data_IF_191946651051
#
_entry.id   IF_191946651051
#
_cell.length_a   1.000
_cell.length_b   1.000
_cell.length_c   1.000
_cell.angle_alpha   90.00
_cell.angle_beta   90.00
_cell.angle_gamma   90.00
#
_symmetry.space_group_name_H-M   'P 1'
#
loop_
_entity.id
_entity.type
_entity.pdbx_description
1 polymer ?
#
# COMPACT_ATOMS: atom_id res chain seq x y z
N UNK A 1 26.01 22.14 27.58
CA UNK A 1 26.75 23.23 27.97
C UNK A 1 26.05 24.50 28.31
N UNK A 2 25.67 24.71 27.45
CA UNK A 2 24.87 26.41 27.24
C UNK A 2 23.41 25.90 28.78
N UNK A 3 22.42 25.12 28.18
CA UNK A 3 21.03 24.64 29.08
C UNK A 3 21.81 24.51 30.99
N UNK A 4 22.57 23.86 31.10
CA UNK A 4 23.06 23.78 32.69
C UNK A 4 23.73 25.51 33.19
N UNK A 5 23.57 25.97 31.93
CA UNK A 5 23.72 27.37 32.86
C UNK A 5 22.26 28.48 33.11
N UNK A 6 21.97 28.21 31.90
CA UNK A 6 20.00 28.86 32.20
C UNK A 6 18.83 27.69 31.22
N UNK A 7 18.84 27.54 32.16
CA UNK A 7 17.52 25.99 32.00
C UNK A 7 16.24 26.47 31.48
N UNK A 8 15.55 28.08 31.90
CA UNK A 8 14.71 29.02 31.73
C UNK A 8 14.74 29.87 30.82
N UNK A 9 15.68 29.64 29.60
CA UNK A 9 15.47 30.63 28.15
C UNK A 9 14.94 29.71 27.35
N UNK A 10 13.71 29.98 26.96
CA UNK A 10 12.71 29.22 25.25
C UNK A 10 13.52 29.02 24.54
N UNK A 11 14.51 29.76 24.13
CA UNK A 11 15.47 29.31 22.82
C UNK A 11 16.68 28.26 23.52
N UNK A 12 16.88 27.93 24.45
CA UNK A 12 17.98 27.23 24.53
C UNK A 12 17.79 26.02 25.03
N UNK A 13 16.29 26.10 25.96
CA UNK A 13 15.59 24.57 25.83
C UNK A 13 15.13 24.23 25.06
N UNK A 14 14.32 24.99 23.46
CA UNK A 14 14.36 24.66 22.21
C UNK A 14 15.47 24.10 21.41
N UNK A 15 16.59 24.32 21.54
CA UNK A 15 17.68 24.11 20.69
C UNK A 15 18.20 23.13 21.57
N UNK A 16 18.32 22.60 22.60
CA UNK A 16 18.56 21.49 22.99
C UNK A 16 17.48 20.29 23.15
N UNK A 17 16.30 20.07 22.56
CA UNK A 17 15.27 19.35 22.20
C UNK A 17 15.73 19.15 20.76
N UNK A 18 15.85 19.68 19.57
CA UNK A 18 16.28 19.71 18.39
C UNK A 18 17.53 19.01 18.21
N UNK A 19 18.69 19.45 19.10
CA UNK A 19 19.87 18.80 19.00
C UNK A 19 19.75 17.33 19.46
N UNK A 20 18.80 17.38 21.14
CA UNK A 20 18.78 15.76 21.41
C UNK A 20 18.22 14.87 20.23
N UNK A 21 16.95 15.39 19.52
CA UNK A 21 15.94 14.95 18.56
C UNK A 21 16.93 14.53 17.02
N UNK A 22 17.78 15.23 16.85
CA UNK A 22 18.55 14.73 15.89
C UNK A 22 19.82 13.52 16.02
N UNK A 23 20.24 13.48 17.46
CA UNK A 23 20.82 12.38 17.71
C UNK A 23 20.14 11.32 18.32
N UNK A 24 18.64 10.84 18.04
CA UNK A 24 17.86 10.01 18.16
C UNK A 24 17.75 9.60 19.50
N UNK A 25 17.86 10.35 20.27
CA UNK A 25 17.59 10.54 21.84
C UNK A 25 16.25 10.99 22.03
N UNK A 26 15.06 10.12 21.42
CA UNK A 26 14.35 10.57 21.88
C UNK A 26 13.53 10.36 23.30
N UNK A 27 13.59 9.43 24.08
CA UNK A 27 13.24 9.35 25.21
C UNK A 27 13.73 10.48 26.35
N UNK A 28 14.67 11.31 26.13
CA UNK A 28 15.56 12.08 26.80
C UNK A 28 14.44 13.76 25.73
N UNK A 29 14.29 13.58 24.88
CA UNK A 29 13.31 14.82 24.03
C UNK A 29 12.02 14.91 24.59
N UNK A 30 12.02 13.41 25.39
CA UNK A 30 10.38 13.80 25.43
C UNK A 30 10.12 14.09 27.00
N UNK A 31 11.15 13.91 27.71
CA UNK A 31 11.45 14.14 29.19
C UNK A 31 11.67 15.61 29.90
N UNK A 32 12.84 16.27 28.45
CA UNK A 32 13.09 17.53 27.90
C UNK A 32 11.43 18.29 28.45
N UNK A 33 10.81 18.35 26.49
CA UNK A 33 9.30 18.45 26.43
C UNK A 33 8.74 18.69 27.72
N UNK A 34 8.51 17.38 28.40
CA UNK A 34 7.66 17.29 29.50
C UNK A 34 7.64 18.10 31.23
N UNK A 35 8.88 18.46 30.98
CA UNK A 35 9.66 19.13 32.38
C UNK A 35 9.40 21.16 31.38
N UNK A 36 9.49 21.21 30.27
CA UNK A 36 8.98 22.87 29.70
C UNK A 36 7.47 23.01 29.87
N UNK A 37 6.75 21.87 29.46
CA UNK A 37 5.36 22.06 29.73
C UNK A 37 4.56 22.22 31.44
N UNK A 38 5.80 21.88 32.25
CA UNK A 38 5.65 21.43 33.54
C UNK A 38 5.89 22.83 34.03
N UNK A 39 7.34 23.66 33.41
CA UNK A 39 7.59 24.92 33.50
C UNK A 39 6.71 26.09 32.87
N UNK A 40 5.68 25.75 32.26
CA UNK A 40 4.79 26.67 31.33
C UNK A 40 5.38 27.48 30.72
N UNK A 41 6.94 27.10 29.34
CA UNK A 41 7.28 27.47 28.62
C UNK A 41 6.60 27.30 27.28
N UNK A 42 6.12 26.47 27.14
CA UNK A 42 5.29 25.96 25.98
C UNK A 42 3.88 25.79 26.21
N UNK A 43 3.30 26.41 25.13
CA UNK A 43 2.10 25.83 25.60
C UNK A 43 1.22 24.73 25.25
N UNK A 44 0.10 24.30 26.30
CA UNK A 44 -0.39 22.84 25.90
C UNK A 44 -0.70 21.96 24.95
N UNK A 45 -1.42 23.03 23.75
CA UNK A 45 -1.69 22.54 22.49
C UNK A 45 0.01 22.17 21.69
N UNK A 46 0.51 23.16 21.78
CA UNK A 46 1.63 23.19 20.89
C UNK A 46 2.98 22.07 21.75
N UNK A 47 2.95 21.77 23.10
CA UNK A 47 3.78 20.48 23.81
C UNK A 47 3.26 19.51 23.43
N UNK A 48 1.67 19.38 23.61
CA UNK A 48 1.18 18.13 23.00
C UNK A 48 1.30 17.31 21.31
N UNK A 49 1.47 18.67 20.10
CA UNK A 49 1.78 18.22 19.34
C UNK A 49 3.14 17.16 19.25
N UNK A 50 4.33 18.77 19.38
CA UNK A 50 5.16 18.00 19.62
C UNK A 50 5.84 16.58 20.31
N UNK A 51 5.31 16.12 21.57
CA UNK A 51 5.33 15.40 22.03
C UNK A 51 4.60 13.98 21.10
N UNK A 52 3.70 14.44 20.25
CA UNK A 52 3.20 13.40 19.46
C UNK A 52 3.94 12.83 18.41
N UNK A 53 4.54 13.99 17.87
CA UNK A 53 5.89 14.05 16.81
C UNK A 53 7.52 13.27 17.57
N UNK A 54 7.54 13.79 18.59
CA UNK A 54 8.67 12.65 19.09
C UNK A 54 8.35 11.00 19.49
N UNK A 55 7.04 10.82 19.34
CA UNK A 55 6.60 9.45 19.94
C UNK A 55 6.43 8.56 18.24
N UNK A 56 5.96 9.28 17.46
CA UNK A 56 5.93 9.04 15.97
C UNK A 56 7.50 8.70 15.38
N UNK A 57 8.65 9.58 16.41
CA UNK A 57 9.96 9.68 15.39
C UNK A 57 10.10 7.84 16.05
N UNK A 58 10.28 8.22 17.22
CA UNK A 58 10.67 6.86 17.90
C UNK A 58 9.89 5.74 17.85
N UNK A 59 8.50 5.58 17.47
CA UNK A 59 7.79 4.48 17.13
C UNK A 59 8.36 4.11 15.93
N UNK A 60 8.98 5.12 15.11
CA UNK A 60 9.58 4.92 13.45
C UNK A 60 10.53 3.98 13.50
N UNK A 61 11.72 4.52 14.19
CA UNK A 61 12.73 3.54 14.36
C UNK A 61 12.58 2.10 14.98
N UNK A 62 11.53 2.07 16.21
CA UNK A 62 11.53 0.83 16.53
C UNK A 62 10.50 0.07 15.88
N UNK A 63 10.05 0.42 14.90
CA UNK A 63 8.88 -0.26 13.97
C UNK A 63 10.00 -1.84 13.71
N UNK A 64 11.00 -1.66 13.08
CA UNK A 64 11.64 -2.45 12.63
C UNK A 64 11.72 -3.89 13.27
N UNK A 65 12.17 -3.35 15.10
CA UNK A 65 13.09 -4.30 15.68
C UNK A 65 12.17 -4.64 16.92
N UNK A 66 10.85 -3.72 17.47
CA UNK A 66 9.98 -4.16 18.60
C UNK A 66 8.51 -3.42 17.82
N UNK A 67 7.78 -3.76 17.05
CA UNK A 67 7.00 -4.26 16.44
C UNK A 67 5.45 -3.09 17.65
N UNK A 68 5.43 -4.15 19.20
CA UNK A 68 4.60 -3.94 20.22
C UNK A 68 5.06 -2.61 20.78
N UNK A 69 6.58 -2.00 20.70
CA UNK A 69 6.83 -0.86 21.38
C UNK A 69 6.27 0.14 20.28
N UNK A 70 6.77 0.09 19.36
CA UNK A 70 6.56 1.02 18.05
C UNK A 70 4.74 1.41 18.43
N UNK A 71 3.90 0.28 18.17
CA UNK A 71 2.37 0.44 18.40
C UNK A 71 1.71 1.10 19.96
N UNK A 72 2.91 1.04 20.82
CA UNK A 72 2.17 1.89 22.03
C UNK A 72 2.42 3.12 21.96
N UNK A 73 4.01 3.49 21.56
CA UNK A 73 4.36 4.80 20.94
C UNK A 73 3.22 5.65 19.77
N UNK A 74 3.16 4.94 19.04
CA UNK A 74 2.47 5.21 18.69
C UNK A 74 0.64 5.25 18.22
N UNK A 75 0.37 4.69 19.45
CA UNK A 75 -1.07 4.80 20.16
C UNK A 75 -0.91 6.50 21.07
N UNK A 76 0.08 6.32 21.40
CA UNK A 76 -0.04 7.86 22.74
C UNK A 76 0.36 9.22 21.70
N UNK A 77 0.96 8.85 20.49
CA UNK A 77 0.80 10.21 19.82
C UNK A 77 -0.20 10.26 19.13
N UNK A 78 -1.09 9.42 18.42
CA UNK A 78 -2.35 9.38 18.29
C UNK A 78 -4.07 9.85 19.34
N UNK A 79 -3.11 9.47 20.47
CA UNK A 79 -4.19 10.08 21.28
C UNK A 79 -3.73 11.85 21.70
N UNK A 80 -3.11 12.26 21.24
CA UNK A 80 -2.50 13.67 21.66
C UNK A 80 -2.31 14.11 20.36
N UNK A 81 -2.37 13.62 18.85
CA UNK A 81 -2.99 14.02 17.25
C UNK A 81 -3.38 13.31 16.98
N UNK A 82 -4.72 13.09 16.59
CA UNK A 82 -5.42 12.05 16.07
C UNK A 82 -5.22 12.52 14.58
N UNK A 83 -5.04 13.68 14.19
CA UNK A 83 -4.81 13.86 12.55
C UNK A 83 -3.11 13.76 12.39
N UNK A 84 -2.34 13.06 13.14
CA UNK A 84 -1.13 13.05 12.66
C UNK A 84 -1.28 11.60 11.71
N UNK A 85 -1.09 12.09 10.71
CA UNK A 85 -1.42 10.05 9.65
C UNK A 85 0.37 9.81 9.84
N UNK A 86 1.33 9.90 9.66
CA UNK A 86 2.63 9.08 10.21
C UNK A 86 2.51 8.30 11.32
N UNK A 87 1.57 8.43 12.29
CA UNK A 87 1.37 7.90 13.56
C UNK A 87 0.63 6.48 13.26
N UNK A 88 -0.67 7.01 12.54
CA UNK A 88 -1.41 6.28 11.91
C UNK A 88 -1.07 5.01 11.43
N UNK A 89 -0.07 5.66 10.26
CA UNK A 89 0.54 4.59 9.11
C UNK A 89 1.61 3.44 10.33
N UNK A 90 2.19 4.18 10.80
CA UNK A 90 3.20 3.03 11.96
C UNK A 90 2.65 2.54 12.91
N UNK A 91 1.42 2.97 13.50
CA UNK A 91 0.68 2.15 14.50
C UNK A 91 -0.32 0.97 13.68
N UNK A 92 -0.62 1.15 12.20
CA UNK A 92 -1.63 0.32 11.35
C UNK A 92 0.15 -0.99 11.39
N UNK A 93 0.75 -0.41 10.42
CA UNK A 93 2.62 -1.50 10.18
C UNK A 93 2.63 -2.37 11.54
N UNK A 94 2.13 -1.69 12.64
CA UNK A 94 2.57 -2.29 14.08
C UNK A 94 1.96 -3.65 13.91
N UNK A 95 0.21 -3.25 14.18
CA UNK A 95 -0.69 -4.56 14.22
C UNK A 95 -0.89 -5.10 13.05
N UNK A 96 -0.32 -4.98 11.84
CA UNK A 96 -0.40 -5.49 10.66
C UNK A 96 1.01 -6.79 10.66
N UNK A 97 1.83 -6.64 11.26
CA UNK A 97 3.83 -7.65 11.66
C UNK A 97 2.77 -8.33 12.71
N UNK A 98 1.60 -8.24 13.93
CA UNK A 98 1.13 -9.06 14.67
C UNK A 98 -0.14 -9.77 13.95
N UNK A 99 -0.42 -9.68 12.58
CA UNK A 99 -1.44 -10.20 11.65
C UNK A 99 -2.83 -9.78 12.61
N UNK A 100 -2.91 -8.56 13.37
CA UNK A 100 -3.98 -7.22 13.61
C UNK A 100 -4.77 -6.92 13.05
N UNK A 101 -4.89 -6.90 11.59
CA UNK A 101 -5.64 -6.75 10.46
C UNK A 101 -7.17 -5.64 10.88
N UNK A 102 -7.60 -6.08 11.68
CA UNK A 102 -9.08 -5.45 11.76
C UNK A 102 -8.39 -3.92 12.99
N UNK A 103 -7.76 -4.39 13.55
CA UNK A 103 -7.21 -2.85 14.53
C UNK A 103 -6.23 -1.82 13.41
N UNK A 104 -5.89 -2.24 12.75
CA UNK A 104 -4.78 -1.89 11.67
C UNK A 104 -5.75 -1.21 10.53
N UNK A 105 -6.99 -1.82 10.28
CA UNK A 105 -8.05 -1.22 9.08
C UNK A 105 -8.70 -0.17 10.27
N UNK A 106 -9.04 -0.10 11.00
CA UNK A 106 -10.06 0.37 12.33
C UNK A 106 -9.21 2.27 12.78
N UNK A 107 -8.03 1.56 12.53
CA UNK A 107 -6.77 3.16 12.39
C UNK A 107 -7.03 3.77 11.50
N UNK A 108 -6.76 2.85 9.94
CA UNK A 108 -5.94 3.95 9.16
C UNK A 108 -7.84 4.71 8.34
N UNK A 109 -8.87 3.75 8.91
CA UNK A 109 -10.50 4.25 8.49
C UNK A 109 -10.80 5.27 9.50
N UNK A 110 -10.07 5.57 10.45
CA UNK A 110 -10.06 6.72 11.43
C UNK A 110 -9.35 7.98 11.12
N UNK A 111 -8.37 8.07 10.64
CA UNK A 111 -7.26 8.76 10.16
C UNK A 111 -7.62 9.06 8.89
N UNK A 112 -7.70 8.24 7.96
CA UNK A 112 -8.75 8.77 6.60
C UNK A 112 -10.26 9.51 7.02
N UNK A 113 -11.13 9.25 7.54
CA UNK A 113 -12.52 10.43 8.02
C UNK A 113 -11.83 11.65 8.74
N UNK A 114 -10.69 12.06 9.14
CA UNK A 114 -10.23 13.13 9.30
C UNK A 114 -9.71 13.82 8.17
N UNK A 115 -8.34 13.50 7.56
CA UNK A 115 -8.22 13.82 6.13
C UNK A 115 -7.39 12.18 5.03
N UNK A 116 -7.90 12.51 4.42
CA UNK A 116 -8.10 11.41 3.42
C UNK A 116 -6.09 11.84 2.92
N UNK A 117 -5.50 10.79 2.63
CA UNK A 117 -3.54 11.13 2.48
C UNK A 117 -3.22 9.70 1.53
N UNK A 118 -2.72 10.11 0.56
CA UNK A 118 -2.58 8.68 -0.07
C UNK A 118 -1.74 7.40 0.29
N UNK A 119 -0.74 7.93 1.40
CA UNK A 119 0.02 6.72 2.18
C UNK A 119 -1.40 5.97 2.95
N UNK A 120 -1.79 6.88 3.72
CA UNK A 120 -2.95 5.54 4.37
C UNK A 120 -3.82 5.17 3.43
N UNK A 121 -3.86 5.51 2.01
CA UNK A 121 -4.86 4.75 1.10
C UNK A 121 -4.16 3.07 0.72
N UNK A 122 -2.52 3.24 0.39
CA UNK A 122 -1.63 2.57 -0.48
C UNK A 122 -2.09 1.66 0.93
N UNK A 123 -1.25 2.10 2.18
CA UNK A 123 -1.46 1.17 3.44
C UNK A 123 -2.54 0.25 3.78
N UNK A 124 -3.87 0.89 3.54
CA UNK A 124 -4.52 0.23 3.92
C UNK A 124 -5.54 -0.95 2.56
N UNK A 125 -5.59 -0.55 1.54
CA UNK A 125 -5.54 -1.53 0.33
C UNK A 125 -4.62 -2.90 0.50
N UNK A 126 -3.12 -2.52 0.43
CA UNK A 126 -2.19 -3.40 1.08
C UNK A 126 -1.86 -3.98 2.46
N UNK A 127 -3.09 -3.74 3.20
CA UNK A 127 -2.82 -4.27 4.65
C UNK A 127 -2.44 -5.43 5.12
N UNK A 128 -3.20 -6.51 4.06
CA UNK A 128 -3.73 -8.05 4.30
C UNK A 128 -2.67 -8.48 3.19
N UNK A 129 -1.47 -9.50 3.77
CA UNK A 129 -0.77 -10.47 2.62
C UNK A 129 -1.18 -11.31 1.79
N UNK A 130 -1.75 -11.76 1.01
CA UNK A 130 -2.46 -12.61 -0.09
C UNK A 130 -3.93 -12.46 -0.52
N UNK A 131 -4.09 -10.62 -0.59
CA UNK A 131 -5.33 -10.24 -1.26
C UNK A 131 -5.34 -10.72 -2.20
N UNK A 132 -6.32 -10.93 -3.69
CA UNK A 132 -6.36 -10.67 -4.83
C UNK A 132 -6.64 -9.49 -5.25
N UNK A 133 -6.53 -8.83 -6.66
CA UNK A 133 -6.23 -7.35 -6.88
C UNK A 133 -7.79 -6.97 -6.94
N UNK A 134 -8.88 -7.79 -7.03
CA UNK A 134 -10.26 -7.57 -7.09
C UNK A 134 -10.73 -7.35 -5.42
N UNK A 135 -9.84 -8.17 -4.41
CA UNK A 135 -10.06 -7.81 -3.02
C UNK A 135 -9.69 -6.56 -2.35
N UNK A 136 -8.34 -6.04 -2.98
CA UNK A 136 -7.86 -4.73 -2.96
C UNK A 136 -9.01 -3.50 -3.23
N UNK A 137 -8.98 -3.89 -4.34
CA UNK A 137 -10.08 -3.25 -5.64
C UNK A 137 -11.27 -2.76 -4.64
N UNK A 138 -12.17 -3.82 -3.92
CA UNK A 138 -13.34 -3.79 -2.92
C UNK A 138 -13.09 -3.36 -1.53
N UNK A 139 -11.51 -3.11 -1.65
CA UNK A 139 -10.97 -2.14 -0.20
C UNK A 139 -10.44 -0.43 -0.26
N UNK A 140 -10.29 -0.53 -1.49
CA UNK A 140 -10.26 0.78 -1.89
C UNK A 140 -11.85 1.36 -2.05
N UNK A 141 -12.58 0.70 -2.54
CA UNK A 141 -14.09 1.06 -2.77
C UNK A 141 -14.70 1.38 -1.54
N UNK A 142 -14.39 0.38 -0.14
CA UNK A 142 -14.67 1.13 1.13
C UNK A 142 -14.14 2.07 1.48
N UNK A 143 -12.80 2.48 1.61
CA UNK A 143 -12.35 3.61 1.72
C UNK A 143 -12.45 5.12 0.79
N UNK A 144 -12.93 4.76 -0.15
CA UNK A 144 -14.15 5.84 -1.06
C UNK A 144 -15.64 5.97 -0.18
N UNK A 145 -16.54 4.85 -0.17
CA UNK A 145 -17.25 5.15 0.88
C UNK A 145 -17.32 5.72 2.13
N UNK A 146 -16.12 5.90 3.15
CA UNK A 146 -15.97 7.09 4.32
C UNK A 146 -16.07 8.10 3.37
N UNK A 147 -14.96 8.56 2.31
CA UNK A 147 -15.42 10.21 2.18
C UNK A 147 -15.14 10.36 1.13
N UNK A 148 -16.55 9.66 0.36
CA UNK A 148 -16.77 10.10 -1.32
C UNK A 148 -16.54 11.46 -1.87
N UNK A 149 -16.19 12.03 -3.01
CA UNK A 149 -15.83 12.60 -3.80
C UNK A 149 -14.59 13.59 -3.03
N UNK A 150 -13.88 12.84 -2.76
CA UNK A 150 -12.55 13.43 -2.57
C UNK A 150 -11.55 12.59 -3.66
N UNK A 151 -10.34 13.65 -3.98
CA UNK A 151 -9.70 13.04 -5.01
C UNK A 151 -8.41 11.82 -4.31
N UNK A 152 -8.21 11.88 -3.34
CA UNK A 152 -7.49 10.57 -2.47
C UNK A 152 -8.33 9.14 -2.78
N UNK A 153 -9.64 9.50 -2.38
CA UNK A 153 -10.52 8.54 -2.64
C UNK A 153 -10.78 8.08 -4.27
N UNK A 154 -10.84 9.18 -4.89
CA UNK A 154 -10.87 8.38 -6.09
C UNK A 154 -9.45 7.85 -6.90
N UNK A 155 -7.86 8.33 -6.55
CA UNK A 155 -7.02 7.70 -7.34
C UNK A 155 -6.91 6.64 -6.19
N UNK A 156 -7.16 6.63 -5.04
CA UNK A 156 -7.04 4.82 -4.73
C UNK A 156 -7.59 3.84 -5.49
N UNK A 157 -9.04 4.25 -5.59
CA UNK A 157 -9.59 3.23 -6.28
C UNK A 157 -9.82 3.11 -8.03
N UNK A 158 -8.93 4.33 -8.42
CA UNK A 158 -8.55 4.26 -10.02
C UNK A 158 -7.18 2.94 -9.98
N UNK A 159 -6.70 3.30 -8.98
CA UNK A 159 -5.44 2.79 -8.60
C UNK A 159 -5.33 1.35 -9.07
N UNK A 160 -6.69 0.94 -7.61
CA UNK A 160 -6.79 -0.49 -7.29
C UNK A 160 -7.63 -1.50 -7.94
N UNK A 161 -8.28 -0.60 -9.56
CA UNK A 161 -9.11 -0.26 -10.44
C UNK A 161 -8.23 -1.29 -11.49
N UNK A 162 -6.89 -0.31 -11.84
CA UNK A 162 -6.13 -0.85 -12.92
C UNK A 162 -5.21 -2.08 -12.83
N UNK A 163 -4.97 -2.09 -10.60
CA UNK A 163 -4.19 -3.29 -10.48
C UNK A 163 -5.10 -4.37 -10.79
N UNK A 164 -6.38 -4.86 -11.13
CA UNK A 164 -7.34 -5.31 -11.04
C UNK A 164 -8.10 -5.76 -12.37
N UNK A 165 -7.35 -5.04 -13.46
CA UNK A 165 -7.57 -4.37 -14.71
C UNK A 165 -9.02 -4.32 -15.60
N UNK A 166 -9.74 -4.13 -14.15
CA UNK A 166 -11.08 -2.83 -14.41
C UNK A 166 -10.96 -2.02 -15.03
N UNK A 167 -10.33 -1.78 -16.32
CA UNK A 167 -10.21 -0.64 -16.75
C UNK A 167 -11.41 0.66 -17.03
N UNK A 168 -12.74 0.36 -17.47
CA UNK A 168 -13.41 1.30 -17.44
C UNK A 168 -13.73 2.02 -15.99
N UNK A 169 -13.46 1.06 -14.94
CA UNK A 169 -13.93 1.99 -13.31
C UNK A 169 -12.20 2.47 -13.46
N UNK A 170 -11.15 1.83 -13.62
CA UNK A 170 -9.94 2.37 -13.43
C UNK A 170 -10.49 4.01 -14.13
N UNK A 171 -10.60 4.22 -15.50
CA UNK A 171 -10.51 5.59 -16.60
C UNK A 171 -11.62 6.33 -15.63
N UNK A 172 -12.51 6.09 -15.63
CA UNK A 172 -13.90 6.92 -14.73
C UNK A 172 -13.37 7.41 -13.60
N UNK A 173 -12.79 6.85 -12.90
CA UNK A 173 -12.29 7.39 -11.29
C UNK A 173 -11.12 8.04 -11.85
N UNK A 174 -10.16 8.08 -12.24
CA UNK A 174 -9.02 9.08 -12.85
C UNK A 174 -9.44 10.05 -13.79
N UNK A 175 -10.14 10.13 -14.18
CA UNK A 175 -10.98 11.21 -14.93
C UNK A 175 -11.83 11.97 -14.10
N UNK A 176 -12.29 11.49 -13.28
CA UNK A 176 -13.27 12.00 -12.14
C UNK A 176 -12.30 12.59 -11.18
N UNK A 177 -11.12 12.37 -10.83
CA UNK A 177 -10.03 12.93 -9.92
C UNK A 177 -9.55 14.09 -10.54
N UNK A 178 -9.72 13.91 -12.19
CA UNK A 178 -8.67 14.64 -13.24
C UNK A 178 -10.01 16.09 -13.18
N UNK A 179 -10.84 16.24 -13.54
CA UNK A 179 -12.18 16.55 -13.13
C UNK A 179 -12.11 17.27 -11.94
N UNK A 180 -12.28 17.09 -10.74
CA UNK A 180 -11.86 17.44 -9.45
C UNK A 180 -10.93 18.13 -9.21
N UNK A 181 -9.70 17.70 -9.43
CA UNK A 181 -8.62 18.58 -9.55
C UNK A 181 -7.38 18.31 -10.62
N UNK A 182 -7.07 19.09 -11.68
CA UNK A 182 -6.45 18.48 -12.44
C UNK A 182 -4.82 18.73 -11.35
N UNK A 183 -4.24 17.53 -11.15
CA UNK A 183 -3.13 17.08 -10.30
C UNK A 183 -2.02 15.91 -11.69
N UNK A 184 -0.47 15.90 -11.68
CA UNK A 184 0.17 15.31 -12.16
C UNK A 184 -0.41 13.77 -11.83
N UNK A 185 -0.17 13.00 -10.88
CA UNK A 185 -1.13 11.58 -10.66
C UNK A 185 -1.96 11.03 -11.50
N UNK A 186 -3.15 12.20 -10.98
CA UNK A 186 -4.35 11.73 -12.38
C UNK A 186 -4.19 11.30 -13.34
N UNK A 187 -3.35 12.28 -13.93
CA UNK A 187 -3.16 12.65 -15.97
C UNK A 187 -2.06 11.17 -15.76
N UNK A 188 -1.12 10.93 -14.82
CA UNK A 188 -0.35 9.60 -15.10
C UNK A 188 -0.92 8.49 -15.17
N UNK A 189 -2.04 8.44 -13.79
CA UNK A 189 -2.65 7.47 -13.74
C UNK A 189 -3.56 6.78 -15.08
N UNK A 190 -4.01 7.92 -15.77
CA UNK A 190 -4.39 7.92 -16.95
C UNK A 190 -3.53 7.13 -17.90
N UNK A 191 -2.38 7.92 -18.08
CA UNK A 191 -1.31 7.27 -18.88
C UNK A 191 -1.50 5.70 -19.00
N UNK A 192 -1.27 5.18 -17.82
CA UNK A 192 -0.85 3.96 -17.28
C UNK A 192 -1.97 3.43 -17.60
N UNK A 193 -3.37 3.48 -17.66
CA UNK A 193 -4.80 2.97 -18.12
C UNK A 193 -4.56 2.65 -19.15
N UNK A 194 -4.27 3.98 -20.19
CA UNK A 194 -4.37 3.74 -21.54
C UNK A 194 -3.20 2.86 -22.05
N UNK A 195 -2.13 2.82 -21.77
CA UNK A 195 -0.71 1.69 -21.74
C UNK A 195 -1.44 0.29 -21.48
N UNK A 196 -1.74 -0.09 -20.82
CA UNK A 196 -2.54 -1.18 -19.94
C UNK A 196 -3.61 -1.86 -20.21
N UNK A 197 -4.31 -0.94 -21.70
CA UNK A 197 -5.83 -1.53 -22.07
C UNK A 197 -5.54 -1.82 -23.76
N UNK A 198 -5.02 -0.42 -24.38
CA UNK A 198 -5.03 -0.51 -25.47
C UNK A 198 -3.42 -0.59 -26.51
N UNK A 199 -2.63 -0.26 -25.68
CA UNK A 199 -1.25 0.34 -25.92
C UNK A 199 -0.63 1.44 -26.63
N UNK A 200 -2.22 1.88 -27.33
CA UNK A 200 -2.05 3.52 -27.71
C UNK A 200 -1.02 4.47 -27.27
N UNK A 201 0.03 4.91 -27.76
CA UNK A 201 1.10 5.46 -27.77
C UNK A 201 0.81 7.11 -28.42
N UNK A 202 -0.42 7.21 -28.71
CA UNK A 202 -0.78 8.83 -28.92
C UNK A 202 -1.69 9.06 -27.62
N UNK A 203 -2.68 7.99 -27.12
CA UNK A 203 -3.20 9.06 -25.71
C UNK A 203 -2.23 8.76 -24.72
N UNK A 204 -1.40 7.70 -24.46
CA UNK A 204 -0.32 7.56 -23.85
C UNK A 204 0.53 9.25 -23.56
N UNK A 205 1.09 9.27 -24.82
CA UNK A 205 1.79 11.12 -25.08
C UNK A 205 0.56 11.73 -24.90
N UNK A 206 -0.63 11.86 -25.20
CA UNK A 206 -1.49 13.14 -24.93
C UNK A 206 -1.66 13.09 -23.58
N UNK A 207 -1.54 11.98 -22.35
CA UNK A 207 -1.84 12.33 -20.36
C UNK A 207 -0.68 12.68 -20.34
N UNK A 208 0.56 12.26 -21.04
CA UNK A 208 1.69 12.83 -20.38
C UNK A 208 1.83 14.04 -20.40
N UNK A 209 1.65 14.52 -21.82
CA UNK A 209 1.46 15.77 -21.87
C UNK A 209 0.67 16.70 -21.03
N UNK A 210 -0.61 16.61 -20.75
CA UNK A 210 -1.58 16.54 -19.81
C UNK A 210 -0.72 16.91 -18.30
N UNK A 211 -0.17 16.20 -17.77
CA UNK A 211 0.78 15.74 -16.62
C UNK A 211 0.98 16.52 -16.15
N UNK A 212 2.52 17.04 -17.50
CA UNK A 212 3.52 18.22 -17.60
C UNK A 212 2.81 19.50 -16.87
N UNK A 213 1.38 19.53 -17.42
CA UNK A 213 0.87 21.15 -17.52
C UNK A 213 -0.15 21.28 -16.22
N UNK A 214 -0.24 19.57 -15.22
CA UNK A 214 -1.14 19.31 -14.31
C UNK A 214 -0.51 20.27 -12.85
N UNK A 215 -1.21 20.67 -12.26
CA UNK A 215 -0.36 21.25 -10.51
C UNK A 215 0.16 19.68 -10.58
N UNK A 216 1.37 20.21 -9.21
CA UNK A 216 1.88 18.85 -8.61
C UNK A 216 1.14 18.49 -8.00
N UNK A 217 1.43 17.35 -7.33
CA UNK A 217 0.38 16.63 -5.72
C UNK A 217 1.56 17.19 -4.62
N UNK A 218 0.68 17.23 -3.97
CA UNK A 218 0.47 17.22 -2.86
C UNK A 218 2.13 16.28 -2.10
N UNK A 219 2.54 16.97 -1.43
CA UNK A 219 4.50 16.41 -0.87
C UNK A 219 4.40 16.81 0.72
N UNK A 220 5.56 15.74 1.44
CA UNK A 220 6.13 16.49 2.62
C UNK A 220 7.18 17.61 2.23
N UNK A 221 6.52 18.99 2.82
CA UNK A 221 7.45 20.23 2.52
C UNK A 221 8.09 20.57 3.76
N UNK A 222 9.33 21.00 3.74
CA UNK A 222 9.62 21.56 5.19
C UNK A 222 11.14 22.72 4.42
N UNK A 223 10.70 23.57 4.15
CA UNK A 223 12.28 24.20 4.26
C UNK A 223 13.33 24.51 3.69
N UNK A 224 12.04 24.46 2.28
CA UNK A 224 12.28 24.88 0.91
C UNK A 224 12.68 23.22 0.60
N UNK A 225 12.72 21.90 1.36
CA UNK A 225 13.05 20.47 0.59
C UNK A 225 11.69 20.00 0.48
N UNK A 226 11.59 19.14 -0.75
CA UNK A 226 10.45 18.22 -0.75
C UNK A 226 10.68 16.97 -0.37
N UNK A 227 10.23 15.73 0.38
CA UNK A 227 9.79 14.61 0.58
C UNK A 227 8.88 14.08 0.11
N UNK A 228 9.08 13.06 -0.11
CA UNK A 228 8.10 11.68 -0.34
C UNK A 228 7.34 11.22 0.71
N UNK A 229 8.56 10.95 1.82
CA UNK A 229 8.43 10.30 3.18
C UNK A 229 7.93 11.36 4.64
N UNK A 230 7.15 11.38 5.16
CA UNK A 230 7.44 12.41 6.17
C UNK A 230 8.64 12.04 7.23
N UNK A 231 9.00 13.45 7.71
CA UNK A 231 10.39 13.25 8.88
C UNK A 231 9.86 14.31 9.76
N UNK A 232 10.22 13.57 10.76
CA UNK A 232 9.75 14.41 12.39
C UNK A 232 10.79 15.56 12.58
N UNK A 233 12.25 15.45 11.74
CA UNK A 233 13.28 16.74 11.87
C UNK A 233 13.54 17.45 10.04
N UNK A 234 13.53 18.93 10.49
CA UNK A 234 13.78 19.25 9.43
C UNK A 234 15.77 18.88 8.98
N UNK A 235 15.70 18.60 8.01
CA UNK A 235 17.38 18.09 8.02
C UNK A 235 18.24 20.05 7.55
N UNK A 236 17.44 20.73 6.74
CA UNK A 236 18.38 22.08 7.30
C UNK A 236 18.24 22.70 8.31
N UNK A 237 17.29 22.85 9.75
CA UNK A 237 17.34 23.82 10.58
C UNK A 237 17.42 22.82 11.92
N UNK A 238 16.67 21.62 11.55
CA UNK A 238 16.99 20.55 13.16
C UNK A 238 15.55 21.18 13.25
N UNK A 239 15.06 21.92 13.06
CA UNK A 239 12.97 21.86 13.78
C UNK A 239 12.63 20.96 13.46
N UNK A 240 11.70 20.65 15.03
CA UNK A 240 10.65 19.39 15.23
C UNK A 240 9.26 20.05 14.18
N UNK A 241 8.52 18.92 13.53
CA UNK A 241 7.02 18.77 13.25
C UNK A 241 7.38 20.41 12.15
N UNK A 242 8.65 20.41 11.03
CA UNK A 242 8.46 21.25 10.16
C UNK A 242 7.85 20.52 9.12
N UNK A 243 7.96 19.67 8.77
CA UNK A 243 7.34 18.99 7.17
C UNK A 243 5.52 18.83 7.25
N UNK A 244 5.18 19.94 6.23
CA UNK A 244 3.81 19.87 6.18
C UNK A 244 2.97 19.33 4.83
N UNK A 245 2.16 18.74 5.16
CA UNK A 245 1.74 18.07 3.57
C UNK A 245 1.01 19.23 2.85
N UNK A 246 1.29 19.47 1.42
CA UNK A 246 1.12 20.43 0.81
C UNK A 246 1.74 20.30 -0.48
N UNK A 247 1.46 21.01 -1.43
CA UNK A 247 2.10 21.11 -2.53
C UNK A 247 3.16 22.52 -3.00
N UNK A 248 4.08 21.76 -3.36
CA UNK A 248 5.53 22.45 -3.15
C UNK A 248 4.95 23.71 -3.91
N UNK A 249 5.35 24.58 -3.69
CA UNK A 249 5.39 26.23 -4.63
C UNK A 249 6.86 26.26 -4.96
N UNK A 250 7.32 26.43 -6.10
CA UNK A 250 8.62 27.07 -6.50
C UNK A 250 9.20 26.27 -7.43
N UNK A 251 9.30 24.97 -7.80
CA UNK A 251 9.64 24.34 -9.15
C UNK A 251 8.93 24.45 -10.60
N UNK A 252 9.01 25.34 -11.17
CA UNK A 252 8.63 26.04 -12.46
C UNK A 252 7.63 25.65 -13.01
N UNK A 253 6.37 26.32 -12.47
CA UNK A 253 5.46 26.56 -13.65
C UNK A 253 5.77 26.97 -14.91
N UNK A 254 5.88 26.00 -15.25
CA UNK A 254 5.84 26.72 -17.24
C UNK A 254 4.53 27.17 -17.82
N UNK A 255 4.68 28.25 -18.45
CA UNK A 255 3.51 28.79 -18.94
C UNK A 255 2.43 27.58 -19.09
N UNK A 256 1.48 27.81 -18.75
CA UNK A 256 -0.09 27.14 -19.08
C UNK A 256 -0.65 28.18 -20.10
N UNK A 257 -0.01 27.18 -20.93
CA UNK A 257 -0.87 28.04 -22.69
C UNK A 257 -2.05 27.02 -22.47
N UNK A 258 -3.40 27.93 -21.86
CA UNK A 258 -5.18 27.70 -21.78
C UNK A 258 -5.57 27.35 -23.63
N UNK A 259 -5.39 26.25 -24.22
CA UNK A 259 -6.04 25.82 -25.38
C UNK A 259 -6.58 25.01 -25.51
N UNK A 260 -7.80 24.17 -24.26
CA UNK A 260 -7.78 22.75 -24.37
C UNK A 260 -9.34 22.26 -24.57
N UNK A 261 -9.91 23.50 -24.97
CA UNK A 261 -11.45 22.97 -25.63
C UNK A 261 -11.58 22.10 -26.83
N UNK A 262 -10.71 22.50 -28.18
CA UNK A 262 -10.25 22.07 -29.15
C UNK A 262 -9.68 20.52 -29.50
N UNK A 263 -8.82 20.07 -28.82
CA UNK A 263 -7.70 18.79 -28.55
C UNK A 263 -8.55 17.63 -28.08
N UNK A 264 -9.21 17.71 -26.85
CA UNK A 264 -10.06 16.93 -26.00
C UNK A 264 -11.34 16.23 -27.26
N UNK A 265 -12.11 17.32 -27.63
CA UNK A 265 -13.38 17.13 -28.75
C UNK A 265 -12.52 16.07 -29.86
N UNK A 266 -11.36 16.34 -30.15
CA UNK A 266 -10.52 16.11 -30.85
C UNK A 266 -10.34 14.34 -31.00
N UNK A 267 -9.83 14.01 -29.99
CA UNK A 267 -9.17 13.10 -29.52
C UNK A 267 -10.24 12.06 -29.12
N UNK A 268 -11.43 12.52 -28.53
CA UNK A 268 -12.65 11.88 -28.67
C UNK A 268 -13.06 11.45 -29.62
N UNK A 269 -13.11 11.77 -31.28
CA UNK A 269 -13.68 11.67 -32.12
C UNK A 269 -12.92 10.83 -33.31
N UNK A 270 -11.97 10.11 -32.75
CA UNK A 270 -10.64 9.52 -33.42
C UNK A 270 -11.50 8.06 -33.34
N UNK A 271 -11.61 7.41 -34.41
CA UNK A 271 -11.89 6.12 -34.96
C UNK A 271 -11.06 4.62 -34.40
N UNK A 272 -11.17 4.01 -33.86
CA UNK A 272 -10.64 2.65 -33.72
C UNK A 272 -9.40 1.94 -34.50
N UNK A 273 -8.49 2.34 -34.38
CA UNK A 273 -7.26 1.64 -35.28
C UNK A 273 -7.47 -0.03 -35.34
N UNK A 274 -8.27 -0.28 -36.20
CA UNK A 274 -8.09 -1.43 -36.75
C UNK A 274 -7.06 -2.06 -37.38
N UNK A 275 -6.14 -2.64 -36.36
CA UNK A 275 -5.11 -3.32 -37.68
C UNK A 275 -5.46 -4.06 -38.51
N UNK A 276 -4.72 -3.59 -39.98
CA UNK A 276 -4.86 -4.48 -41.10
C UNK A 276 -4.08 -5.64 -40.56
N UNK A 277 -4.47 -6.94 -40.38
CA UNK A 277 -4.01 -8.39 -40.36
C UNK A 277 -3.66 -8.10 -41.90
N UNK A 278 -2.47 -8.68 -42.26
CA UNK A 278 -1.68 -8.75 -43.21
C UNK A 278 -2.52 -9.10 -45.24
N UNK A 279 -2.26 -8.32 -46.18
CA UNK A 279 -2.13 -8.53 -47.21
C UNK A 279 -0.90 -9.09 -47.61
N UNK A 280 -0.98 -10.38 -48.17
CA UNK A 280 -0.04 -11.31 -49.04
C UNK A 280 -0.01 -10.83 -50.15
N UNK A 281 1.40 -10.39 -50.77
CA UNK A 281 1.50 -9.74 -52.29
C UNK A 281 1.88 -10.95 -52.51
N UNK A 282 0.63 -11.16 -53.80
CA UNK A 282 1.06 -12.71 -54.37
C UNK A 282 2.12 -11.55 -55.78
N UNK A 283 3.31 -12.01 -55.88
CA UNK A 283 4.09 -11.92 -56.88
C UNK A 283 3.92 -13.20 -58.26
N UNK A 284 3.29 -11.86 -59.06
CA UNK A 284 3.20 -12.54 -60.53
C UNK A 284 4.75 -12.78 -61.46
N UNK A 285 4.68 -14.12 -61.87
CA UNK A 285 5.97 -14.67 -62.98
C UNK A 285 6.11 -13.44 -63.68
N UNK A 286 7.06 -13.42 -64.49
CA UNK A 286 7.56 -13.01 -65.97
C UNK A 286 7.95 -13.86 -66.39
N UNK A 287 7.71 -14.89 -67.52
CA UNK A 287 8.72 -15.59 -68.42
C UNK A 287 9.57 -14.68 -69.14
N UNK A 288 11.07 -14.73 -69.44
CA UNK A 288 11.85 -14.32 -70.31
C UNK A 288 13.14 -15.74 -70.48
N UNK A 289 13.49 -15.90 -72.43
CA UNK A 289 14.40 -16.81 -72.31
C UNK A 289 15.94 -16.35 -72.27
N UNK A 290 16.55 -17.77 -72.19
CA UNK A 290 17.89 -17.93 -72.59
C UNK A 290 19.11 -17.33 -72.41
N UNK A 291 20.13 -17.72 -71.99
CA UNK A 291 21.66 -18.06 -72.93
C UNK A 291 22.34 -18.99 -71.50
N UNK A 292 22.87 -19.95 -72.62
CA UNK A 292 24.23 -21.07 -71.80
C UNK A 292 25.05 -21.00 -71.05
N UNK A 293 24.97 -22.22 -70.76
CA UNK A 293 26.23 -22.89 -70.30
C UNK A 293 27.53 -22.28 -69.46
N UNK A 294 27.81 -22.47 -68.19
CA UNK A 294 29.25 -23.68 -67.84
C UNK A 294 28.62 -25.15 -67.51
N UNK A 295 29.35 -26.45 -67.53
CA UNK A 295 29.29 -27.21 -67.06
C UNK A 295 30.25 -27.58 -66.08
N UNK A 296 29.73 -27.94 -64.81
CA UNK A 296 30.81 -28.76 -64.27
C UNK A 296 30.63 -29.55 -63.60
N UNK A 297 29.84 -30.95 -63.96
CA UNK A 297 29.88 -32.47 -63.21
C UNK A 297 30.38 -32.69 -62.24
N UNK A 298 29.88 -33.00 -61.22
CA UNK A 298 30.19 -34.91 -60.16
C UNK A 298 29.57 -34.77 -59.40
N UNK A 299 29.23 -36.21 -59.54
CA UNK A 299 28.21 -37.22 -58.64
C UNK A 299 28.52 -37.36 -57.32
N UNK A 300 27.26 -37.85 -56.42
CA UNK A 300 27.87 -37.87 -54.95
C UNK A 300 28.03 -39.31 -54.47
N UNK A 301 28.96 -38.58 -53.50
CA UNK A 301 29.53 -40.13 -53.05
C UNK A 301 28.45 -40.36 -51.54
N UNK A 302 27.72 -41.62 -51.64
CA UNK A 302 27.37 -42.38 -50.68
C UNK A 302 28.44 -43.47 -50.28
N UNK A 303 28.63 -43.37 -48.98
CA UNK A 303 28.96 -44.42 -47.95
C UNK A 303 28.49 -43.73 -46.38
N UNK A 304 28.45 -45.19 -45.31
CA UNK A 304 27.20 -45.57 -44.86
C UNK A 304 27.04 -44.99 -43.17
N UNK A 305 25.50 -45.84 -43.44
CA UNK A 305 25.11 -46.04 -41.97
C UNK A 305 25.99 -47.20 -41.23
N UNK A 306 26.35 -47.40 -39.93
CA UNK A 306 26.34 -48.20 -39.01
C UNK A 306 25.64 -48.24 -37.68
N UNK A 307 25.15 -49.07 -37.29
CA UNK A 307 24.06 -48.89 -36.40
C UNK A 307 24.86 -49.38 -34.96
N UNK A 308 24.58 -48.54 -33.42
CA UNK A 308 24.58 -49.78 -32.02
C UNK A 308 22.96 -48.87 -31.69
N UNK A 309 22.19 -49.90 -31.69
CA UNK A 309 21.27 -50.82 -30.43
C UNK A 309 21.21 -49.74 -29.24
N UNK A 310 19.38 -49.41 -29.22
CA UNK A 310 18.89 -50.15 -27.92
C UNK A 310 19.52 -49.63 -26.12
N UNK A 311 18.16 -49.45 -25.25
CA UNK A 311 16.60 -49.33 -25.21
C UNK A 311 16.19 -48.50 -24.40
N UNK A 312 14.79 -48.26 -25.34
CA UNK A 312 13.60 -47.44 -24.02
C UNK A 312 12.61 -49.10 -24.10
N UNK A 313 12.14 -48.48 -22.55
CA UNK A 313 11.21 -49.23 -21.94
C UNK A 313 10.29 -48.21 -21.50
N UNK A 314 8.93 -48.66 -22.12
CA UNK A 314 7.69 -48.59 -21.77
C UNK A 314 7.00 -49.48 -21.15
N UNK A 315 5.56 -49.53 -20.36
CA UNK A 315 5.39 -50.40 -18.98
C UNK A 315 4.21 -50.91 -19.94
N UNK A 316 3.30 -52.23 -19.73
CA UNK A 316 2.71 -53.45 -19.72
C UNK A 316 2.22 -54.04 -18.65
N UNK A 317 1.40 -54.55 -18.27
CA UNK A 317 0.83 -55.27 -17.43
C UNK A 317 0.96 -57.09 -17.91
N UNK A 318 0.58 -57.50 -16.92
CA UNK A 318 -0.23 -58.78 -16.71
C UNK A 318 -0.43 -59.76 -15.26
N UNK A 319 -1.65 -59.65 -14.74
CA UNK A 319 -2.13 -61.00 -13.39
C UNK A 319 -1.83 -61.66 -12.89
N UNK A 320 -2.09 -61.93 -11.78
CA UNK A 320 -2.90 -63.39 -11.02
C UNK A 320 -4.33 -62.90 -10.05
N UNK A 321 -5.02 -63.56 -10.24
CA UNK A 321 -6.40 -63.51 -10.37
C UNK A 321 -6.77 -64.42 -8.81
N UNK A 322 -7.40 -63.82 -7.41
CA UNK A 322 -8.25 -64.92 -6.92
C UNK A 322 -8.77 -63.88 -5.68
N UNK A 323 -9.89 -63.92 -4.71
CA UNK A 323 -11.32 -64.59 -5.66
C UNK A 323 -12.29 -63.48 -4.05
N UNK A 324 -13.53 -63.02 -4.56
CA UNK A 324 -14.73 -62.14 -4.22
C UNK A 324 -15.54 -63.17 -3.51
N UNK A 325 -16.63 -62.66 -3.46
CA UNK A 325 -17.61 -61.50 -2.48
C UNK A 325 -18.67 -61.75 -1.44
N UNK A 326 -20.00 -61.30 -1.37
CA UNK A 326 -20.09 -59.81 -1.97
C UNK A 326 -21.25 -59.60 -0.66
N UNK A 327 -21.15 -57.76 -0.79
CA UNK A 327 -22.63 -56.75 -0.70
C UNK A 327 -23.45 -56.71 0.03
N UNK A 328 -24.28 -56.49 0.33
CA UNK A 328 -24.28 -54.48 -0.13
C UNK A 328 -25.49 -53.97 0.89
N UNK A 329 -25.32 -52.29 0.79
CA UNK A 329 -26.96 -51.31 1.13
C UNK A 329 -27.73 -51.30 1.89
N UNK A 330 -27.69 -49.95 2.43
CA UNK A 330 -28.92 -48.96 2.73
C UNK A 330 -29.66 -49.13 4.14
N UNK A 331 -29.58 -47.74 4.41
CA UNK A 331 -30.72 -46.99 5.19
C UNK A 331 -30.39 -46.97 6.70
N UNK A 332 -30.42 -45.83 7.29
CA UNK A 332 -31.54 -45.37 8.35
C UNK A 332 -31.39 -45.89 9.85
N UNK A 333 -31.31 -44.31 10.77
CA UNK A 333 -31.63 -44.63 12.12
C UNK A 333 -32.87 -44.86 12.48
N UNK A 334 -32.50 -45.53 14.30
CA UNK A 334 -32.36 -44.29 15.46
C UNK A 334 -31.46 -44.92 16.95
N UNK A 335 -30.94 -44.03 17.71
CA UNK A 335 -30.46 -44.47 18.97
C UNK A 335 -31.00 -44.89 19.69
N UNK A 336 -30.12 -46.05 20.25
CA UNK A 336 -30.74 -45.88 22.03
C UNK A 336 -30.18 -45.34 23.44
N UNK A 337 -30.60 -44.02 23.92
CA UNK A 337 -31.07 -43.69 24.78
C UNK A 337 -30.15 -44.99 26.28
N UNK A 338 -28.79 -44.84 26.80
CA UNK A 338 -28.93 -45.16 28.60
C UNK A 338 -27.76 -44.37 28.90
N UNK A 339 -27.69 -43.20 30.01
CA UNK A 339 -28.85 -43.33 31.15
C UNK A 339 -28.23 -42.57 32.05
N UNK A 340 -28.11 -41.33 33.03
CA UNK A 340 -27.90 -40.36 34.27
C UNK A 340 -28.81 -41.16 35.08
N UNK A 341 -29.33 -40.38 35.66
CA UNK A 341 -28.57 -39.42 37.01
C UNK A 341 -28.14 -39.97 38.47
N UNK A 342 -27.72 -39.42 39.13
CA UNK A 342 -27.52 -37.85 39.71
C UNK A 342 -26.43 -37.60 40.68
N UNK A 343 -26.56 -35.85 40.84
CA UNK A 343 -25.95 -34.76 41.72
C UNK A 343 -24.51 -35.72 42.43
N UNK A 344 -23.87 -35.29 42.52
CA UNK A 344 -23.13 -35.06 44.31
C UNK A 344 -21.90 -33.88 44.41
N UNK A 345 -22.39 -32.99 45.11
CA UNK A 345 -21.75 -31.73 45.39
C UNK A 345 -20.93 -31.91 46.59
N UNK A 346 -19.39 -31.56 46.21
CA UNK A 346 -18.43 -30.61 47.28
C UNK A 346 -17.94 -31.92 48.31
N UNK A 347 -16.56 -30.81 48.69
CA UNK A 347 -15.63 -31.32 49.91
C UNK A 347 -15.03 -29.99 49.92
N UNK A 348 -15.61 -29.14 50.97
CA UNK A 348 -14.78 -28.30 51.53
C UNK A 348 -13.86 -28.33 52.27
N UNK A 349 -12.36 -27.72 52.06
CA UNK A 349 -11.64 -28.19 53.37
C UNK A 349 -12.52 -27.24 55.23
N UNK A 350 -12.27 -28.41 55.54
CA UNK A 350 -12.59 -28.35 56.88
C UNK A 350 -11.26 -28.25 57.98
N UNK A 351 -10.40 -26.74 58.33
CA UNK A 351 -9.64 -26.93 59.54
C UNK A 351 -9.54 -25.38 59.20
N UNK A 352 -10.06 -24.23 59.36
CA UNK A 352 -9.53 -22.94 59.97
C UNK A 352 -10.52 -22.40 60.70
N UNK A 353 -10.55 -22.31 61.70
CA UNK A 353 -11.65 -21.75 62.87
C UNK A 353 -12.19 -20.47 62.89
N UNK A 354 -13.26 -19.81 63.01
CA UNK A 354 -14.26 -18.79 62.52
C UNK A 354 -13.29 -17.27 64.31
N UNK A 355 -13.37 -16.41 63.69
CA UNK A 355 -14.38 -15.28 63.98
C UNK A 355 -13.18 -14.35 64.91
N UNK A 356 -14.46 -13.06 64.95
CA UNK A 356 -15.24 -12.05 64.66
C UNK A 356 -14.69 -11.10 63.72
N UNK A 357 -15.70 -10.34 62.81
CA UNK A 357 -15.90 -8.61 62.52
C UNK A 357 -15.81 -7.88 63.52
N UNK A 358 -15.02 -6.58 63.12
CA UNK A 358 -15.04 -5.50 63.31
C UNK A 358 -14.79 -4.15 61.94
N UNK A 359 -16.00 -3.82 61.81
CA UNK A 359 -15.96 -2.66 61.10
C UNK A 359 -15.35 -1.24 61.92
N UNK A 360 -14.77 -0.23 61.28
CA UNK A 360 -15.05 1.20 61.25
C UNK A 360 -14.17 1.91 60.12
N UNK A 361 -14.55 2.70 59.51
CA UNK A 361 -14.24 4.34 58.66
C UNK A 361 -13.51 4.55 60.16
N UNK A 362 -12.58 5.80 59.65
CA UNK A 362 -12.29 6.89 60.25
C UNK A 362 -11.42 7.46 58.46
#
# INVERSE_FOLDING_TARGET
KAVEHAPYLPWAAQATLESRSQSGRWDEAIQLLDQQRAASVLERGEAERLKAVLLTAKASERLEGDPNGAREDAKAALKLAKGLVPAAIIAAKAYLREDNIRKAASILESAWKIEPHPDVGRTYVRARSGDSTLDRLKRAEKLEALRPNNIESLLVVAQAALDAQQFPKARAKAEAAARMQSREAAYLLLADIEEAETGDQGRVRHWMAQALRAGRDPAWVADGIVSDKWLPLSPVTGRLDAFEWKVPFGQIEGPVEDGTLAADEAIATLPAITIREDVTPAVETPENESINQVVADMQPVVVPQEDLAVAAKTPTATNVTAEQPPEAEKQDEPVPFFGRPPDDPGVKDASAEKSPTRLRLY
#
